data_IF_966345085335
#
_entry.id   IF_966345085335
#
_cell.length_a   1.000
_cell.length_b   1.000
_cell.length_c   1.000
_cell.angle_alpha   90.00
_cell.angle_beta   90.00
_cell.angle_gamma   90.00
#
_symmetry.space_group_name_H-M   'P 1'
#
loop_
_entity.id
_entity.type
_entity.pdbx_description
1 polymer ?
#
# COMPACT_ATOMS: atom_id res chain seq x y z
N UNK A 1 -4.71 -61.70 19.66
CA UNK A 1 -3.95 -60.71 18.55
C UNK A 1 -4.64 -59.79 17.49
N UNK A 2 -6.09 -59.97 17.60
CA UNK A 2 -6.87 -58.97 16.31
C UNK A 2 -7.09 -57.36 16.75
N UNK A 3 -7.12 -57.09 18.68
CA UNK A 3 -7.27 -55.89 19.18
C UNK A 3 -6.16 -55.23 18.77
N UNK A 4 -5.04 -55.25 19.13
CA UNK A 4 -3.89 -54.51 18.71
C UNK A 4 -3.64 -53.73 17.43
N UNK A 5 -4.59 -55.18 16.21
CA UNK A 5 -4.06 -54.58 14.79
C UNK A 5 -4.99 -53.36 14.80
N UNK A 6 -6.35 -53.55 15.13
CA UNK A 6 -7.25 -52.69 15.16
C UNK A 6 -6.79 -50.51 15.95
N UNK A 7 -6.09 -50.96 16.57
CA UNK A 7 -5.74 -49.82 17.46
C UNK A 7 -4.44 -49.18 16.42
N UNK A 8 -3.75 -50.02 16.16
CA UNK A 8 -2.73 -49.54 15.44
C UNK A 8 -3.10 -48.88 13.49
N UNK A 9 -4.30 -49.52 12.97
CA UNK A 9 -4.93 -48.81 12.01
C UNK A 9 -5.70 -47.78 11.92
N UNK A 10 -6.73 -47.69 13.57
CA UNK A 10 -6.90 -46.71 13.44
C UNK A 10 -6.09 -45.41 14.10
N UNK A 11 -4.69 -45.63 14.50
CA UNK A 11 -4.07 -44.33 14.82
C UNK A 11 -3.15 -44.08 13.59
N UNK A 12 -2.91 -44.80 12.83
CA UNK A 12 -2.34 -44.67 11.60
C UNK A 12 -3.08 -43.57 10.55
N UNK A 13 -4.61 -44.04 10.58
CA UNK A 13 -5.74 -43.48 10.42
C UNK A 13 -6.05 -41.78 10.33
N UNK A 14 -5.93 -41.81 11.69
CA UNK A 14 -5.80 -40.54 12.67
C UNK A 14 -4.50 -39.57 12.35
N UNK A 15 -3.29 -40.10 12.50
CA UNK A 15 -2.48 -39.75 11.70
C UNK A 15 -2.63 -39.12 10.32
N UNK A 16 -2.27 -39.57 9.12
CA UNK A 16 -3.23 -39.61 8.35
C UNK A 16 -4.21 -38.36 7.74
N UNK A 17 -5.19 -38.46 8.69
CA UNK A 17 -6.18 -36.99 8.62
C UNK A 17 -5.54 -35.72 8.71
N UNK A 18 -4.49 -35.35 9.91
CA UNK A 18 -3.77 -34.54 10.40
C UNK A 18 -2.34 -33.75 9.17
N UNK A 19 -2.15 -34.58 8.40
CA UNK A 19 -1.12 -34.44 7.75
C UNK A 19 -1.86 -33.28 6.36
N UNK A 20 -3.02 -32.67 6.71
CA UNK A 20 -2.93 -31.68 5.35
C UNK A 20 -2.12 -31.36 4.51
N UNK A 21 -1.92 -31.81 3.65
CA UNK A 21 -0.54 -31.55 2.39
C UNK A 21 -1.50 -29.71 2.37
N UNK A 22 0.43 -29.26 3.10
CA UNK A 22 0.60 -27.87 2.86
C UNK A 22 0.69 -27.56 1.32
N UNK A 23 -0.63 -26.62 1.22
CA UNK A 23 -0.43 -25.91 0.01
C UNK A 23 0.73 -24.81 -0.02
N UNK A 24 1.20 -24.78 -1.62
CA UNK A 24 2.21 -23.63 -1.81
C UNK A 24 2.13 -22.59 -1.06
N UNK A 25 0.99 -22.18 -1.15
CA UNK A 25 -0.32 -20.79 -0.62
C UNK A 25 0.53 -20.79 0.78
N UNK A 26 -0.34 -21.98 1.45
CA UNK A 26 0.10 -22.18 2.82
C UNK A 26 1.76 -21.59 3.27
N UNK A 27 2.63 -22.33 2.35
CA UNK A 27 4.65 -22.17 2.85
C UNK A 27 4.55 -20.63 3.05
N UNK A 28 4.21 -19.88 2.05
CA UNK A 28 4.47 -18.60 1.40
C UNK A 28 4.10 -18.21 2.56
N UNK A 29 2.35 -18.58 3.30
CA UNK A 29 2.01 -17.51 4.56
C UNK A 29 2.81 -17.56 5.45
N UNK A 30 3.27 -18.91 6.15
CA UNK A 30 3.75 -19.06 7.10
C UNK A 30 4.97 -19.05 7.13
N UNK A 31 5.89 -18.92 6.32
CA UNK A 31 7.18 -18.18 6.34
C UNK A 31 6.98 -16.33 6.59
N UNK A 32 6.26 -15.64 5.94
CA UNK A 32 5.69 -14.62 5.88
C UNK A 32 5.10 -14.34 7.32
N UNK A 33 4.17 -14.71 7.93
CA UNK A 33 3.95 -14.95 9.69
C UNK A 33 5.13 -14.90 10.61
N UNK A 34 5.96 -16.18 10.07
CA UNK A 34 7.42 -16.20 11.02
C UNK A 34 8.10 -14.88 10.81
N UNK A 35 8.19 -14.25 9.65
CA UNK A 35 8.93 -12.89 9.35
C UNK A 35 7.99 -11.76 9.80
N UNK A 36 6.87 -11.72 10.31
CA UNK A 36 6.16 -10.64 11.28
C UNK A 36 5.79 -9.90 10.20
N UNK A 37 5.06 -10.56 9.37
CA UNK A 37 3.55 -10.24 8.44
C UNK A 37 2.21 -10.69 9.08
N UNK A 38 2.02 -9.69 8.90
CA UNK A 38 0.45 -10.04 9.52
C UNK A 38 -0.70 -10.23 8.54
N UNK A 39 -1.41 -10.83 8.70
CA UNK A 39 -2.54 -11.06 8.19
C UNK A 39 -4.04 -11.05 8.67
N UNK A 40 -4.73 -10.24 7.32
CA UNK A 40 -6.10 -10.35 8.10
C UNK A 40 -7.10 -11.03 7.00
N UNK A 41 -8.37 -11.31 7.02
CA UNK A 41 -8.78 -12.20 6.42
C UNK A 41 -10.25 -11.20 5.81
N UNK A 42 -11.00 -10.23 6.07
CA UNK A 42 -11.79 -9.46 5.97
C UNK A 42 -11.54 -8.08 4.70
N UNK A 43 -11.14 -8.46 3.59
CA UNK A 43 -10.75 -7.51 2.97
C UNK A 43 -11.22 -7.68 0.98
N UNK A 44 -11.55 -7.15 0.75
CA UNK A 44 -12.02 -6.95 -0.60
C UNK A 44 -10.85 -6.26 -1.43
N UNK A 45 -10.25 -7.11 -2.65
CA UNK A 45 -9.22 -6.43 -3.36
C UNK A 45 -9.61 -6.77 -4.97
N UNK A 46 -9.85 -5.20 -5.70
CA UNK A 46 -10.08 -4.97 -7.27
C UNK A 46 -8.17 -4.71 -7.60
N UNK A 47 -7.96 -5.65 -8.50
CA UNK A 47 -6.56 -5.23 -9.66
C UNK A 47 -7.38 -4.09 -10.80
N UNK A 48 -6.39 -3.21 -10.80
CA UNK A 48 -6.72 -1.90 -11.58
C UNK A 48 -5.36 -2.26 -12.80
N UNK A 49 -5.72 -2.60 -14.43
CA UNK A 49 -4.62 -3.36 -15.04
C UNK A 49 -4.39 -2.03 -15.90
N UNK A 50 -4.60 -1.10 -15.72
CA UNK A 50 -4.14 0.17 -16.71
C UNK A 50 -4.38 1.35 -15.44
N UNK A 51 -3.50 2.27 -16.26
CA UNK A 51 -3.62 4.13 -15.45
C UNK A 51 -5.13 4.29 -16.11
N UNK A 52 -5.80 3.89 -16.74
CA UNK A 52 -6.93 4.80 -17.26
C UNK A 52 -8.14 4.08 -15.94
N UNK A 53 -7.40 3.03 -15.44
CA UNK A 53 -8.99 2.20 -14.91
C UNK A 53 -8.01 2.13 -13.39
N UNK A 54 -6.82 2.77 -13.09
CA UNK A 54 -6.59 2.76 -11.45
C UNK A 54 -7.51 4.46 -11.26
N UNK A 55 -7.03 5.27 -12.66
CA UNK A 55 -7.54 6.83 -12.10
C UNK A 55 -9.24 6.85 -12.33
N UNK A 56 -9.51 6.20 -12.92
CA UNK A 56 -11.17 6.55 -12.81
C UNK A 56 -11.62 6.43 -11.79
N UNK A 57 -11.24 5.00 -11.04
CA UNK A 57 -11.55 4.46 -10.10
C UNK A 57 -11.08 5.16 -8.85
N UNK A 58 -10.02 5.63 -8.69
CA UNK A 58 -9.44 5.84 -7.57
C UNK A 58 -9.74 7.92 -7.61
N UNK A 59 -10.45 8.52 -8.86
CA UNK A 59 -10.95 9.85 -9.00
C UNK A 59 -12.27 10.00 -8.52
N UNK A 60 -13.03 8.79 -8.68
CA UNK A 60 -14.58 8.37 -8.07
C UNK A 60 -14.58 8.26 -6.70
N UNK A 61 -13.38 7.55 -5.77
CA UNK A 61 -13.19 7.39 -4.70
C UNK A 61 -13.17 8.82 -4.22
N UNK A 62 -12.05 9.24 -4.58
CA UNK A 62 -11.65 10.99 -4.12
C UNK A 62 -13.09 11.46 -4.20
N UNK A 63 -13.91 11.83 -5.15
CA UNK A 63 -15.07 12.54 -5.01
C UNK A 63 -15.86 12.21 -3.91
N UNK A 64 -15.68 10.96 -3.15
CA UNK A 64 -16.59 10.40 -2.26
C UNK A 64 -16.52 10.81 -0.92
N UNK A 65 -14.93 11.11 -0.83
CA UNK A 65 -14.15 11.45 0.29
C UNK A 65 -15.45 12.33 1.68
N UNK A 66 -15.24 12.08 2.48
CA UNK A 66 -15.79 12.64 3.54
C UNK A 66 -14.75 13.36 4.86
N UNK A 67 -13.86 12.96 4.80
CA UNK A 67 -13.10 12.83 6.18
C UNK A 67 -11.03 13.66 5.63
N UNK A 68 -10.90 12.62 5.27
CA UNK A 68 -9.11 12.06 5.34
C UNK A 68 -8.73 11.88 3.26
N UNK A 69 -7.69 12.05 3.37
CA UNK A 69 -7.21 11.82 1.72
C UNK A 69 -5.37 11.88 2.03
N UNK A 70 -5.17 10.99 1.90
CA UNK A 70 -3.84 10.36 2.26
C UNK A 70 -3.05 9.82 1.24
N UNK A 71 -2.10 10.70 0.56
CA UNK A 71 -1.49 9.93 -0.43
C UNK A 71 -0.11 10.08 -0.73
N UNK A 72 1.09 9.13 -0.69
CA UNK A 72 2.43 8.98 -0.28
C UNK A 72 2.18 8.16 -2.00
N UNK A 73 3.29 8.92 -3.17
CA UNK A 73 4.29 8.87 -3.80
C UNK A 73 5.60 8.76 -3.93
N UNK A 74 6.09 7.69 -4.78
CA UNK A 74 7.48 8.03 -5.30
C UNK A 74 7.42 9.63 -5.78
N UNK A 75 6.99 9.67 -7.03
CA UNK A 75 6.89 11.37 -7.61
C UNK A 75 5.42 11.46 -7.84
N UNK A 76 4.81 12.86 -8.37
CA UNK A 76 4.11 13.51 -9.06
C UNK A 76 4.47 14.09 -9.92
N UNK A 77 4.23 13.66 -11.42
CA UNK A 77 4.69 14.75 -12.23
C UNK A 77 3.79 15.78 -12.56
N UNK A 78 4.43 16.67 -12.90
CA UNK A 78 3.34 18.09 -13.23
C UNK A 78 3.16 17.85 -15.00
N UNK A 79 1.54 17.28 -15.22
CA UNK A 79 1.27 16.72 -16.13
C UNK A 79 -0.07 16.74 -15.73
N UNK A 80 -0.87 16.79 -16.99
CA UNK A 80 -2.47 16.72 -16.88
C UNK A 80 -2.55 15.96 -16.34
N UNK A 81 -2.90 14.67 -15.84
CA UNK A 81 -3.22 13.63 -14.45
C UNK A 81 -3.19 14.65 -13.03
N UNK A 82 -2.00 14.79 -12.83
CA UNK A 82 -1.19 15.28 -11.68
C UNK A 82 -1.82 16.47 -11.50
N UNK A 83 -2.40 17.48 -12.63
CA UNK A 83 -3.58 18.41 -12.65
C UNK A 83 -4.75 18.56 -12.32
N UNK A 84 -4.90 17.15 -12.94
CA UNK A 84 -6.83 16.79 -12.36
C UNK A 84 -6.61 16.22 -11.11
N UNK A 85 -5.81 15.32 -10.56
CA UNK A 85 -5.98 15.06 -9.26
C UNK A 85 -5.73 16.24 -8.41
N UNK A 86 -4.73 17.18 -8.58
CA UNK A 86 -4.75 18.40 -7.47
C UNK A 86 -5.42 19.41 -7.59
N UNK A 87 -6.63 19.47 -8.48
CA UNK A 87 -8.08 20.03 -8.62
C UNK A 87 -9.06 19.43 -7.93
N UNK A 88 -8.65 18.27 -8.41
CA UNK A 88 -9.97 17.70 -7.29
C UNK A 88 -9.76 17.17 -6.12
N UNK A 89 -8.74 17.48 -5.67
CA UNK A 89 -8.22 17.54 -3.91
C UNK A 89 -8.35 18.85 -3.21
N UNK A 90 -8.22 20.05 -4.31
CA UNK A 90 -8.68 21.17 -3.41
C UNK A 90 -9.84 21.50 -3.59
N UNK A 91 -11.00 21.02 -4.39
CA UNK A 91 -12.06 20.80 -4.36
C UNK A 91 -13.12 20.23 -2.92
N UNK A 92 -11.86 19.29 -2.89
CA UNK A 92 -12.46 17.89 -1.39
C UNK A 92 -12.07 18.95 -0.41
N UNK A 93 -10.77 19.73 0.10
CA UNK A 93 -10.69 19.82 0.79
C UNK A 93 -10.85 21.68 0.84
N UNK A 94 -11.22 22.19 -0.11
CA UNK A 94 -12.37 23.63 0.31
C UNK A 94 -13.77 23.17 0.89
N UNK A 95 -13.99 21.24 0.74
CA UNK A 95 -15.54 21.05 1.09
C UNK A 95 -15.24 20.78 2.87
N UNK A 96 -13.87 20.68 3.67
CA UNK A 96 -13.12 20.87 4.88
C UNK A 96 -12.85 19.22 4.91
N UNK A 97 -12.17 18.61 3.98
CA UNK A 97 -11.58 16.93 4.17
C UNK A 97 -9.89 17.38 3.93
N UNK A 98 -9.27 16.42 5.30
CA UNK A 98 -8.31 16.76 5.26
C UNK A 98 -7.34 16.22 4.24
N UNK A 99 -6.49 17.07 3.41
CA UNK A 99 -5.87 16.09 2.49
C UNK A 99 -4.29 16.91 2.66
N UNK A 100 -3.45 15.29 2.38
CA UNK A 100 -2.07 15.29 3.13
C UNK A 100 -1.39 14.15 1.76
N UNK A 101 -0.38 15.05 1.21
CA UNK A 101 0.27 14.32 0.52
C UNK A 101 2.06 14.91 0.60
N UNK A 102 2.57 13.30 0.35
CA UNK A 102 4.01 13.08 0.67
C UNK A 102 4.08 12.27 -0.63
N UNK A 103 5.52 13.35 -0.86
CA UNK A 103 6.30 12.37 -2.44
C UNK A 103 7.81 12.48 -2.05
N UNK A 104 8.43 11.67 -2.79
CA UNK A 104 10.05 11.12 -2.71
C UNK A 104 10.75 12.55 -2.95
N UNK A 105 11.69 13.38 -2.81
CA UNK A 105 12.53 14.71 -3.35
C UNK A 105 13.19 14.29 -4.25
N UNK A 106 14.02 12.81 -4.48
CA UNK A 106 14.67 12.26 -5.42
C UNK A 106 13.79 11.88 -6.67
N UNK A 107 13.03 10.82 -6.75
CA UNK A 107 12.02 10.78 -7.44
C UNK A 107 11.35 11.97 -8.01
N UNK A 108 10.83 12.88 -7.23
CA UNK A 108 10.43 13.92 -7.88
C UNK A 108 11.82 14.88 -8.59
N UNK A 109 12.57 15.30 -8.27
CA UNK A 109 14.04 15.66 -9.22
C UNK A 109 14.71 15.01 -10.00
N UNK A 110 14.29 13.58 -10.19
CA UNK A 110 14.69 12.65 -11.48
C UNK A 110 13.50 12.53 -12.06
N UNK A 111 12.43 12.90 -12.25
CA UNK A 111 11.62 13.00 -13.20
C UNK A 111 11.72 14.47 -14.48
N UNK A 112 11.41 14.03 -15.97
CA UNK A 112 11.18 15.33 -16.73
C UNK A 112 10.32 16.31 -16.29
N UNK A 113 9.33 15.82 -15.44
CA UNK A 113 8.30 17.25 -15.47
C UNK A 113 7.97 17.40 -13.67
N UNK A 114 9.43 17.95 -12.58
CA UNK A 114 9.11 17.80 -11.47
C UNK A 114 8.05 18.79 -10.67
N UNK A 115 7.35 18.68 -10.00
CA UNK A 115 7.07 20.01 -9.13
C UNK A 115 8.15 21.08 -8.26
N UNK A 116 8.02 22.04 -8.77
CA UNK A 116 8.78 23.22 -8.79
C UNK A 116 8.33 23.45 -7.31
N UNK A 117 9.48 24.15 -6.98
CA UNK A 117 8.66 25.14 -5.46
C UNK A 117 7.37 26.39 -5.92
N UNK A 118 7.34 26.22 -6.93
CA UNK A 118 5.83 27.71 -7.57
C UNK A 118 4.39 26.29 -7.62
N UNK A 119 5.26 25.21 -7.77
CA UNK A 119 3.94 24.48 -8.03
C UNK A 119 3.24 23.75 -6.52
N UNK A 120 4.12 23.67 -5.32
CA UNK A 120 4.02 23.17 -4.36
C UNK A 120 3.02 24.36 -2.98
N UNK A 121 3.96 25.53 -3.78
CA UNK A 121 3.25 27.09 -3.01
C UNK A 121 2.00 26.89 -3.30
N UNK A 122 1.62 26.82 -4.64
CA UNK A 122 0.28 26.89 -5.51
C UNK A 122 -0.98 25.59 -4.65
N UNK A 123 -0.35 24.73 -4.53
CA UNK A 123 -1.19 23.23 -4.44
C UNK A 123 -1.38 23.62 -2.56
N UNK A 124 -0.40 24.40 -1.61
CA UNK A 124 -0.44 24.44 -0.33
C UNK A 124 -1.93 25.52 -0.12
N UNK A 125 -1.62 26.45 -1.30
CA UNK A 125 -2.53 27.94 -1.24
C UNK A 125 -3.87 27.28 -1.44
N UNK A 126 -3.83 25.83 -2.13
CA UNK A 126 -5.47 25.33 -1.92
C UNK A 126 -6.03 24.39 -0.63
N UNK A 127 -5.18 24.65 0.62
CA UNK A 127 -5.25 24.02 1.55
C UNK A 127 -4.73 22.59 1.62
N UNK A 128 -3.76 22.01 0.57
CA UNK A 128 -3.23 21.16 0.63
C UNK A 128 -1.90 20.26 1.41
N UNK A 129 -1.86 19.53 2.30
CA UNK A 129 -0.90 19.65 3.30
C UNK A 129 0.34 19.08 1.99
N UNK A 130 1.35 19.44 1.91
CA UNK A 130 2.52 18.77 0.57
C UNK A 130 3.81 19.02 0.88
N UNK A 131 4.51 17.72 1.38
CA UNK A 131 5.99 17.52 2.10
C UNK A 131 6.71 16.75 0.62
N UNK A 132 7.68 16.89 1.16
CA UNK A 132 9.13 16.32 0.83
C UNK A 132 9.08 14.85 1.41
N UNK A 133 9.54 14.07 1.07
CA UNK A 133 10.19 13.14 1.54
C UNK A 133 11.78 12.98 1.40
N UNK A 134 12.67 13.20 2.67
CA UNK A 134 13.97 13.07 2.30
C UNK A 134 15.04 14.07 1.63
N UNK A 135 14.63 15.37 1.46
CA UNK A 135 15.29 16.43 0.36
C UNK A 135 16.99 16.21 0.68
N UNK A 136 16.86 15.35 -0.84
CA UNK A 136 18.89 16.03 -0.65
C UNK A 136 19.38 17.36 -0.55
N UNK A 137 20.52 17.78 0.24
CA UNK A 137 20.72 18.75 1.14
C UNK A 137 22.24 18.59 0.89
N UNK A 138 23.41 19.29 0.23
CA UNK A 138 24.65 19.36 0.70
C UNK A 138 24.85 19.90 1.99
N UNK A 139 25.77 19.01 3.12
CA UNK A 139 26.42 17.86 2.53
C UNK A 139 26.11 16.69 2.81
N UNK A 140 24.55 16.32 3.18
CA UNK A 140 24.42 15.33 3.08
C UNK A 140 23.98 14.75 2.10
N UNK A 141 24.82 14.15 1.10
CA UNK A 141 24.35 12.92 -0.07
C UNK A 141 24.68 11.84 -0.34
N UNK A 142 24.77 11.52 1.05
CA UNK A 142 24.45 9.36 1.51
C UNK A 142 23.03 9.43 1.93
N UNK A 143 22.70 10.30 2.04
CA UNK A 143 20.77 9.70 1.97
C UNK A 143 20.52 9.58 0.10
N UNK A 144 20.95 9.62 -0.44
CA UNK A 144 20.46 9.51 -2.00
C UNK A 144 19.95 7.94 -2.13
N UNK A 145 20.61 6.83 -1.10
CA UNK A 145 19.85 5.43 -1.14
C UNK A 145 18.74 5.28 -0.38
N UNK A 146 18.45 6.48 0.75
CA UNK A 146 17.33 5.94 1.45
C UNK A 146 15.93 6.98 0.52
N UNK A 147 15.76 5.93 -0.11
CA UNK A 147 14.35 6.54 -0.83
C UNK A 147 13.22 5.86 -0.83
N UNK A 148 11.87 6.71 -0.76
CA UNK A 148 10.36 5.96 -0.46
C UNK A 148 10.23 6.07 -1.89
N UNK A 149 9.82 4.64 -1.87
CA UNK A 149 9.40 4.17 -3.54
C UNK A 149 7.81 3.98 -3.61
N UNK A 150 7.68 4.03 -2.02
CA UNK A 150 5.90 3.51 -1.99
C UNK A 150 4.90 4.16 -2.91
N UNK A 151 3.69 3.70 -3.05
CA UNK A 151 2.89 4.12 -3.27
C UNK A 151 1.48 4.15 -2.77
N UNK A 152 0.75 5.05 -2.49
CA UNK A 152 -0.28 4.55 -1.06
C UNK A 152 -1.16 5.74 -1.21
N UNK A 153 -2.54 5.82 -1.03
CA UNK A 153 -3.24 6.66 -0.96
C UNK A 153 -4.14 6.34 -0.34
N UNK A 154 -4.66 6.48 0.89
CA UNK A 154 -6.14 6.41 1.53
C UNK A 154 -6.97 7.12 2.59
N UNK A 155 -8.44 7.12 2.01
CA UNK A 155 -9.33 7.72 1.71
C UNK A 155 -10.28 7.52 2.73
N UNK A 156 -10.86 8.13 3.66
CA UNK A 156 -11.47 7.81 4.66
C UNK A 156 -11.37 7.07 5.64
N UNK A 157 -10.31 6.34 5.60
CA UNK A 157 -9.93 5.27 6.29
C UNK A 157 -10.35 3.93 5.83
N UNK A 158 -10.57 4.23 4.62
CA UNK A 158 -12.03 2.77 4.22
C UNK A 158 -11.60 2.28 3.53
N UNK A 159 -11.27 3.02 2.05
CA UNK A 159 -10.89 2.69 0.58
C UNK A 159 -8.97 2.86 0.91
N UNK A 160 -8.22 1.69 0.27
CA UNK A 160 -6.48 2.03 0.25
C UNK A 160 -6.55 1.83 -1.08
N UNK A 161 -5.29 2.25 -2.05
CA UNK A 161 -4.44 2.26 -3.20
C UNK A 161 -3.34 1.92 -3.09
N UNK A 162 -2.88 0.77 -3.65
CA UNK A 162 -1.08 0.54 -4.53
C UNK A 162 -0.95 0.29 -4.78
N UNK A 163 0.27 -0.28 -5.35
CA UNK A 163 0.82 -0.82 -6.46
C UNK A 163 1.87 -0.06 -7.41
N UNK A 164 2.38 -0.47 -8.68
CA UNK A 164 3.57 0.07 -9.13
C UNK A 164 3.43 1.79 -9.39
N UNK A 165 2.40 1.56 -10.46
CA UNK A 165 1.73 3.06 -10.57
C UNK A 165 2.28 4.08 -9.86
N UNK A 166 3.02 5.39 -10.53
CA UNK A 166 3.11 6.96 -9.79
C UNK A 166 1.69 7.71 -10.55
N UNK A 167 2.04 8.76 -10.34
CA UNK A 167 0.93 9.78 -10.94
C UNK A 167 1.69 10.52 -12.11
N UNK A 168 1.53 10.29 -13.09
CA UNK A 168 1.85 10.56 -14.51
C UNK A 168 1.08 10.00 -15.73
N UNK A 169 0.85 10.54 -16.63
CA UNK A 169 0.29 10.40 -17.71
C UNK A 169 0.32 9.45 -18.39
N UNK A 170 1.58 9.38 -18.97
CA UNK A 170 2.20 8.04 -19.36
C UNK A 170 1.58 6.49 -18.87
N UNK A 171 1.25 6.48 -17.76
CA UNK A 171 0.21 5.25 -17.06
C UNK A 171 -1.20 5.29 -18.01
N UNK A 172 -1.49 6.09 -18.52
CA UNK A 172 -2.79 6.45 -19.00
C UNK A 172 -2.57 5.96 -20.57
N UNK A 173 -1.57 6.78 -21.39
CA UNK A 173 -1.24 7.41 -22.87
C UNK A 173 0.22 6.77 -23.54
N UNK A 174 0.82 5.96 -22.39
CA UNK A 174 1.90 5.23 -22.81
C UNK A 174 2.92 6.37 -22.99
N UNK A 175 4.23 6.28 -23.63
CA UNK A 175 5.21 7.26 -24.20
C UNK A 175 5.40 7.07 -25.95
N UNK A 176 6.04 7.36 -26.50
CA UNK A 176 6.47 7.39 -27.97
C UNK A 176 7.58 6.12 -28.12
N UNK A 177 8.65 6.39 -27.33
CA UNK A 177 9.69 5.14 -26.80
C UNK A 177 9.48 4.08 -26.48
N UNK A 178 8.23 3.48 -25.93
CA UNK A 178 7.73 2.58 -25.24
C UNK A 178 6.56 1.74 -25.91
N UNK A 179 5.86 2.53 -26.31
CA UNK A 179 4.25 2.36 -26.71
C UNK A 179 3.20 2.41 -25.33
N UNK A 180 2.57 1.55 -25.00
CA UNK A 180 1.41 1.40 -24.46
C UNK A 180 2.24 0.79 -22.98
N UNK A 181 2.59 1.54 -21.76
CA UNK A 181 2.71 1.48 -20.61
C UNK A 181 1.48 0.58 -19.78
N UNK A 182 2.20 -0.83 -19.52
CA UNK A 182 2.00 -1.81 -18.61
C UNK A 182 2.16 -1.75 -17.36
N UNK A 183 1.24 -1.77 -16.38
CA UNK A 183 1.81 -1.48 -14.85
C UNK A 183 0.43 -1.92 -14.01
N UNK A 184 0.59 -2.45 -13.08
CA UNK A 184 -0.47 -2.60 -12.23
C UNK A 184 -0.67 -2.11 -10.56
N UNK A 185 -2.01 -2.00 -10.39
CA UNK A 185 -2.51 -0.75 -8.83
C UNK A 185 -3.53 -2.22 -8.87
N UNK A 186 -3.80 -1.99 -7.00
CA UNK A 186 -5.17 -2.34 -6.47
C UNK A 186 -5.61 -1.36 -5.91
N UNK A 187 -7.05 -1.40 -5.54
CA UNK A 187 -7.57 -0.97 -4.55
C UNK A 187 -8.05 -2.48 -3.20
N UNK A 188 -7.80 -2.01 -2.50
CA UNK A 188 -7.87 -2.35 -1.03
C UNK A 188 -9.21 -1.99 -0.59
N UNK A 189 -10.60 -3.01 0.23
CA UNK A 189 -11.32 -2.29 0.83
C UNK A 189 -11.10 -3.39 1.92
N UNK A 190 -11.42 -3.05 3.74
CA UNK A 190 -11.31 -3.88 4.52
C UNK A 190 -9.53 -3.61 5.51
N UNK A 191 -9.57 -4.17 6.04
CA UNK A 191 -8.88 -4.68 7.48
C UNK A 191 -7.35 -3.81 7.33
N UNK A 192 -6.52 -4.50 6.04
CA UNK A 192 -5.44 -3.89 5.77
C UNK A 192 -5.20 -2.28 5.15
N UNK A 193 -6.32 -1.88 4.90
CA UNK A 193 -6.49 -0.20 4.96
C UNK A 193 -5.70 0.38 6.27
N UNK A 194 -6.03 -0.39 7.13
CA UNK A 194 -5.63 0.39 8.40
C UNK A 194 -3.87 -0.13 8.70
N UNK A 195 -3.25 -0.81 7.52
CA UNK A 195 -1.96 -1.04 7.90
C UNK A 195 -1.39 -0.37 6.94
N UNK A 196 -2.04 0.24 5.85
CA UNK A 196 -1.31 1.22 4.81
C UNK A 196 -1.73 2.49 5.48
N UNK A 197 -2.62 2.77 6.16
CA UNK A 197 -2.83 3.83 6.86
C UNK A 197 -1.84 3.71 8.24
N UNK A 198 -1.90 2.94 8.90
CA UNK A 198 -0.10 2.98 9.66
C UNK A 198 0.92 3.31 9.34
N UNK A 199 1.23 3.05 7.81
CA UNK A 199 2.44 3.05 7.09
C UNK A 199 2.59 4.47 6.78
N UNK A 200 1.32 4.97 6.22
CA UNK A 200 1.44 6.68 5.99
C UNK A 200 1.51 7.86 7.51
N UNK A 201 0.45 7.59 8.07
CA UNK A 201 1.13 8.19 9.43
C UNK A 201 2.14 8.21 10.05
N UNK A 202 2.79 6.71 9.93
CA UNK A 202 3.91 6.94 10.45
C UNK A 202 5.43 7.66 9.78
N UNK A 203 5.11 7.93 8.58
CA UNK A 203 5.91 8.60 7.39
C UNK A 203 5.72 10.29 7.46
N UNK A 204 4.56 10.13 7.39
CA UNK A 204 4.08 11.44 7.47
C UNK A 204 4.28 12.48 9.14
N UNK A 205 4.06 12.03 9.97
CA UNK A 205 5.08 12.49 11.16
C UNK A 205 6.42 12.64 11.53
N UNK A 206 6.87 11.44 10.91
CA UNK A 206 8.61 11.65 10.91
C UNK A 206 9.07 12.45 10.03
N UNK A 207 8.29 12.91 8.80
CA UNK A 207 8.60 13.83 7.49
C UNK A 207 8.07 15.51 8.34
N UNK A 208 6.86 15.99 8.88
CA UNK A 208 6.48 16.76 9.46
C UNK A 208 6.89 17.46 10.56
N UNK A 209 6.95 16.32 11.39
CA UNK A 209 7.54 16.63 12.87
C UNK A 209 6.00 16.63 13.43
N UNK A 210 5.06 16.95 12.45
CA UNK A 210 3.44 16.78 13.19
C UNK A 210 3.32 15.53 14.21
N UNK A 211 2.31 15.44 15.16
CA UNK A 211 1.64 13.77 15.74
C UNK A 211 0.27 13.68 14.82
N UNK A 212 0.43 13.74 14.25
CA UNK A 212 -1.46 13.36 13.32
C UNK A 212 -1.73 11.74 13.90
N UNK A 213 -2.59 11.36 14.45
CA UNK A 213 -2.88 10.50 14.91
C UNK A 213 -4.48 10.21 15.19
N UNK A 214 -5.36 9.35 15.79
CA UNK A 214 -7.06 9.18 16.08
C UNK A 214 -7.54 8.17 15.27
N UNK A 215 -8.38 7.72 16.25
CA UNK A 215 -9.69 6.70 15.51
C UNK A 215 -10.21 7.12 14.14
N UNK A 216 -10.28 8.24 14.25
CA UNK A 216 -11.29 9.06 12.87
C UNK A 216 -9.97 8.43 11.34
N UNK A 217 -8.83 8.17 11.57
CA UNK A 217 -8.30 8.22 10.19
C UNK A 217 -7.98 6.33 10.08
N UNK A 218 -9.22 5.65 10.39
CA UNK A 218 -8.87 4.18 10.64
C UNK A 218 -10.34 3.50 11.20
N UNK A 219 -10.63 2.71 10.03
CA UNK A 219 -11.51 1.55 10.04
C UNK A 219 -11.81 0.78 11.47
N UNK A 220 -12.93 0.95 11.93
CA UNK A 220 -13.25 0.50 12.96
C UNK A 220 -12.71 -1.20 13.67
N UNK A 221 -12.31 -1.80 13.15
CA UNK A 221 -11.21 -3.03 13.61
C UNK A 221 -9.56 -2.56 13.40
N UNK A 222 -9.43 -1.99 14.44
CA UNK A 222 -7.72 -2.15 14.74
C UNK A 222 -7.32 -3.61 15.27
N UNK A 223 -5.83 -4.11 14.97
CA UNK A 223 -5.29 -4.64 15.65
C UNK A 223 -4.99 -3.82 17.01
N UNK A 224 -4.84 -4.29 17.93
CA UNK A 224 -4.72 -3.64 19.28
C UNK A 224 -3.03 -3.53 19.32
N UNK A 225 -2.46 -4.22 18.53
CA UNK A 225 -0.20 -3.88 18.26
C UNK A 225 -0.28 -2.33 17.92
N UNK A 226 -1.14 -1.58 16.95
CA UNK A 226 -1.00 -0.73 16.65
C UNK A 226 -0.93 0.80 17.22
N UNK A 227 -2.59 1.14 18.33
CA UNK A 227 -2.48 1.53 19.31
C UNK A 227 -2.91 1.28 20.58
N UNK A 228 -1.99 1.55 22.18
CA UNK A 228 -2.68 1.36 23.03
C UNK A 228 -3.87 2.04 23.30
N UNK A 229 -5.19 1.56 23.58
CA UNK A 229 -5.97 1.97 24.43
C UNK A 229 -7.12 2.04 23.16
N UNK A 230 -7.57 1.76 22.29
CA UNK A 230 -8.19 2.44 21.13
C UNK A 230 -9.01 1.27 21.02
N UNK A 231 -10.60 1.10 21.65
CA UNK A 231 -11.47 -0.30 21.52
C UNK A 231 -11.81 -0.57 20.01
N UNK A 232 -11.85 -1.48 19.45
CA UNK A 232 -12.26 -1.67 18.03
C UNK A 232 -14.01 -2.00 18.01
N UNK A 233 -14.14 -1.43 17.37
CA UNK A 233 -15.41 -1.24 17.09
C UNK A 233 -15.75 -2.42 16.48
N UNK A 234 -17.20 -2.80 16.22
CA UNK A 234 -17.58 -3.92 15.31
C UNK A 234 -17.25 -3.86 13.69
N UNK A 235 -16.18 -5.12 13.44
CA UNK A 235 -15.91 -4.77 12.02
C UNK A 235 -16.92 -5.38 10.74
N UNK A 236 -17.34 -4.59 10.31
CA UNK A 236 -17.85 -4.76 8.44
C UNK A 236 -17.00 -5.60 7.87
N UNK A 237 -17.77 -6.82 7.46
CA UNK A 237 -16.66 -7.81 6.28
C UNK A 237 -17.09 -6.62 5.13
N UNK A 238 -15.62 -6.58 4.44
CA UNK A 238 -15.56 -5.46 3.47
C UNK A 238 -15.19 -7.03 2.24
N UNK A 239 -14.87 -8.07 2.66
CA UNK A 239 -14.94 -9.14 1.71
C UNK A 239 -14.07 -10.60 2.61
N UNK A 240 -13.91 -11.41 1.35
CA UNK A 240 -13.26 -12.57 2.38
C UNK A 240 -12.03 -12.81 1.50
N UNK A 241 -11.24 -11.99 1.35
CA UNK A 241 -9.67 -12.51 0.73
C UNK A 241 -9.02 -12.22 1.95
N UNK A 242 -8.00 -13.06 2.69
CA UNK A 242 -6.84 -12.74 3.31
C UNK A 242 -5.60 -11.91 2.46
N UNK A 243 -5.28 -11.20 3.41
CA UNK A 243 -4.21 -10.18 2.90
C UNK A 243 -2.87 -9.58 3.85
N UNK A 244 -2.22 -10.11 3.48
CA UNK A 244 -0.68 -9.37 4.29
C UNK A 244 -0.12 -7.92 3.41
N UNK A 245 0.40 -7.30 4.50
CA UNK A 245 0.93 -6.31 3.96
C UNK A 245 2.42 -6.02 4.21
N UNK A 246 3.42 -6.53 2.87
CA UNK A 246 4.99 -6.35 3.36
C UNK A 246 5.46 -4.96 3.11
N UNK A 247 5.77 -4.64 3.94
CA UNK A 247 6.15 -3.26 3.85
C UNK A 247 7.99 -3.11 4.40
N UNK A 248 8.62 -2.65 3.81
CA UNK A 248 10.10 -2.42 4.01
C UNK A 248 10.65 -0.72 4.18
N UNK A 249 10.85 -0.44 5.31
CA UNK A 249 10.86 1.22 5.95
C UNK A 249 12.56 1.29 5.20
N UNK A 250 12.59 2.77 4.49
CA UNK A 250 13.90 3.38 4.55
C UNK A 250 15.01 3.72 5.75
N UNK A 251 15.99 2.49 5.23
CA UNK A 251 16.93 2.78 6.20
C UNK A 251 17.04 1.25 7.26
N UNK A 252 15.57 0.56 7.30
CA UNK A 252 15.90 -0.86 7.49
C UNK A 252 15.98 -1.71 6.95
N UNK A 253 17.50 -2.97 7.26
CA UNK A 253 17.77 -3.76 6.64
C UNK A 253 17.33 -5.19 6.90
N UNK A 254 15.75 -5.12 6.39
CA UNK A 254 15.41 -6.25 6.65
C UNK A 254 14.91 -7.10 5.05
N UNK A 255 15.47 -7.89 5.32
CA UNK A 255 15.09 -8.75 3.67
C UNK A 255 13.57 -9.25 3.60
N UNK A 256 12.55 -8.79 3.76
CA UNK A 256 11.13 -9.60 3.89
C UNK A 256 10.78 -9.54 2.41
N UNK A 257 11.31 -8.31 1.40
CA UNK A 257 10.87 -8.59 0.23
C UNK A 257 11.16 -9.64 -0.48
N UNK A 258 12.85 -10.21 -0.21
CA UNK A 258 13.80 -10.77 -1.06
C UNK A 258 13.24 -12.27 -0.55
N UNK A 259 12.66 -12.57 1.04
CA UNK A 259 12.31 -13.30 1.73
C UNK A 259 10.40 -13.70 0.82
N UNK A 260 9.84 -13.22 0.84
CA UNK A 260 8.42 -13.25 -0.57
C UNK A 260 8.92 -13.67 -1.56
N UNK A 261 9.75 -12.63 -1.82
CA UNK A 261 10.15 -13.36 -3.58
C UNK A 261 10.87 -14.79 -3.45
N UNK A 262 11.96 -14.93 -2.74
CA UNK A 262 12.41 -16.51 -2.55
C UNK A 262 11.28 -17.53 -2.19
N UNK A 263 10.50 -17.48 -1.04
CA UNK A 263 9.63 -18.07 -0.88
C UNK A 263 8.49 -18.43 -1.67
N UNK A 264 7.56 -17.44 -2.34
CA UNK A 264 6.92 -17.58 -3.63
C UNK A 264 7.31 -18.73 -5.34
N UNK A 265 8.55 -18.24 -5.47
CA UNK A 265 9.46 -18.66 -6.53
C UNK A 265 9.57 -19.92 -6.19
N UNK A 266 10.32 -20.91 -5.15
CA UNK A 266 10.81 -21.77 -4.60
C UNK A 266 9.33 -22.55 -4.14
N UNK A 267 8.27 -22.26 -3.90
CA UNK A 267 7.05 -23.01 -3.79
C UNK A 267 5.76 -23.05 -4.94
N UNK A 268 6.25 -22.20 -5.80
CA UNK A 268 5.41 -22.34 -7.13
C UNK A 268 5.47 -23.52 -7.75
N UNK A 269 4.32 -24.46 -8.16
CA UNK A 269 4.57 -25.46 -8.70
C UNK A 269 3.46 -25.47 -10.15
N UNK A 270 3.55 -24.45 -10.85
CA UNK A 270 2.16 -24.48 -12.06
C UNK A 270 2.82 -23.05 -13.42
N UNK A 271 2.43 -21.58 -12.43
CA UNK A 271 3.53 -21.15 -13.30
C UNK A 271 4.16 -19.86 -12.47
N UNK A 272 4.49 -18.93 -12.64
CA UNK A 272 5.32 -17.84 -12.12
C UNK A 272 5.32 -16.80 -13.67
N UNK A 273 4.23 -15.28 -13.43
CA UNK A 273 4.46 -14.69 -13.86
C UNK A 273 4.74 -13.34 -12.89
N UNK A 274 5.35 -12.24 -13.46
CA UNK A 274 6.37 -11.15 -13.38
C UNK A 274 5.89 -10.11 -13.61
N UNK A 275 5.33 -8.54 -13.26
CA UNK A 275 5.06 -7.71 -14.50
C UNK A 275 6.34 -6.68 -13.41
N UNK A 276 6.75 -6.06 -14.28
CA UNK A 276 7.41 -5.17 -14.20
C UNK A 276 7.92 -4.12 -15.45
N UNK A 277 7.08 -2.80 -15.00
CA UNK A 277 7.29 -2.00 -16.04
C UNK A 277 8.85 -1.32 -16.30
#
# INVERSE_FOLDING_TARGET
>A
MKLKYIIFIFFTYYICQYAQAQTSDSLVVDELRNSGVKFSQNNSIVLLMSGQEKFDDMFKAIRQARSSIHLEYFNFRNDSIAGLLFNLLAEKASEGVEVRALFDSFGNASNNRPLRKRHLKAIRNKNIEIYEFDPIRFPWINHVFHRDHRKIVVIDGKIAYTGGMNVADYYINGTEQVGEWRDMHCRIDGDEVNTLQAIFLKIWNKVTGQNVHGAQYFRGCFPATYFKGLKADTCSTAGKKMVGIINREPRISNKIIRTFYESAINNAKDSIKIINP
#
